data_IF_797627317325
#
_entry.id   IF_797627317325
#
_cell.length_a   1.000
_cell.length_b   1.000
_cell.length_c   1.000
_cell.angle_alpha   90.00
_cell.angle_beta   90.00
_cell.angle_gamma   90.00
#
_symmetry.space_group_name_H-M   'P 1'
#
loop_
_entity.id
_entity.type
_entity.pdbx_description
1 polymer ?
#
# COMPACT_ATOMS: atom_id res chain seq x y z
N UNK A 1 50.40 -35.78 73.55
CA UNK A 1 50.39 -34.40 72.73
C UNK A 1 50.01 -34.70 70.88
N UNK A 2 49.61 -36.02 70.63
CA UNK A 2 49.90 -36.03 68.78
C UNK A 2 48.10 -35.85 68.90
N UNK A 3 47.15 -35.60 69.54
CA UNK A 3 45.65 -35.27 69.41
C UNK A 3 45.33 -34.34 69.51
N UNK A 4 46.18 -33.49 69.86
CA UNK A 4 45.73 -31.68 69.58
C UNK A 4 46.33 -31.54 68.16
N UNK A 5 47.17 -31.92 67.06
CA UNK A 5 47.11 -31.45 66.31
C UNK A 5 46.57 -31.83 64.93
N UNK A 6 46.04 -33.58 65.59
CA UNK A 6 45.18 -34.26 64.25
C UNK A 6 43.93 -33.07 64.53
N UNK A 7 43.21 -32.70 65.55
CA UNK A 7 42.13 -32.12 65.59
C UNK A 7 41.82 -30.82 64.82
N UNK A 8 43.23 -30.11 64.97
CA UNK A 8 43.50 -28.63 64.10
C UNK A 8 43.55 -28.56 62.75
N UNK A 9 44.21 -30.05 62.06
CA UNK A 9 44.09 -30.18 60.93
C UNK A 9 42.59 -30.56 60.36
N UNK A 10 41.46 -31.34 61.25
CA UNK A 10 40.51 -31.51 60.50
C UNK A 10 39.77 -30.57 60.61
N UNK A 11 39.84 -29.09 61.49
CA UNK A 11 39.41 -27.96 61.10
C UNK A 11 39.42 -27.03 59.75
N UNK A 12 40.65 -27.14 59.93
CA UNK A 12 41.51 -26.60 58.30
C UNK A 12 40.89 -27.40 57.42
N UNK A 13 40.70 -28.55 56.98
CA UNK A 13 40.54 -29.64 55.97
C UNK A 13 38.94 -28.98 55.90
N UNK A 14 38.16 -28.94 56.96
CA UNK A 14 36.82 -28.74 56.91
C UNK A 14 36.42 -27.23 56.66
N UNK A 15 37.05 -26.09 56.90
CA UNK A 15 37.32 -24.72 56.05
C UNK A 15 37.26 -24.51 54.95
N UNK A 16 38.72 -25.45 54.13
CA UNK A 16 38.73 -25.81 52.78
C UNK A 16 37.66 -25.85 52.15
N UNK A 17 37.29 -27.10 52.59
CA UNK A 17 36.42 -28.04 51.71
C UNK A 17 34.96 -26.75 51.61
N UNK A 18 34.57 -26.22 52.49
CA UNK A 18 33.56 -25.57 52.60
C UNK A 18 33.55 -24.14 51.72
N UNK A 19 35.15 -23.43 51.91
CA UNK A 19 35.34 -22.49 50.63
C UNK A 19 35.32 -22.95 49.09
N UNK A 20 36.14 -24.34 49.00
CA UNK A 20 35.75 -24.96 47.78
C UNK A 20 34.62 -24.89 47.42
N UNK A 21 33.56 -25.90 47.97
CA UNK A 21 31.91 -25.96 47.57
C UNK A 21 31.78 -24.36 47.88
N UNK A 22 31.84 -23.34 48.34
CA UNK A 22 31.43 -21.91 47.81
C UNK A 22 31.70 -21.48 46.33
N UNK A 23 32.98 -21.69 46.37
CA UNK A 23 33.60 -20.79 45.18
C UNK A 23 32.39 -21.87 44.07
N UNK A 24 32.08 -22.74 44.12
CA UNK A 24 32.04 -23.85 43.01
C UNK A 24 30.81 -23.20 42.89
N UNK A 25 29.49 -23.04 44.09
CA UNK A 25 28.18 -22.60 44.06
C UNK A 25 28.20 -21.28 42.97
N UNK A 26 29.63 -20.43 43.98
CA UNK A 26 29.72 -18.70 43.18
C UNK A 26 29.78 -19.11 41.48
N UNK A 27 30.78 -19.72 40.75
CA UNK A 27 30.89 -20.27 40.03
C UNK A 27 29.66 -20.01 39.05
N UNK A 28 28.69 -21.33 39.46
CA UNK A 28 27.40 -21.78 39.15
C UNK A 28 26.58 -20.28 38.64
N UNK A 29 26.39 -19.50 39.78
CA UNK A 29 25.68 -18.56 39.69
C UNK A 29 26.41 -17.37 38.78
N UNK A 30 27.39 -17.22 38.71
CA UNK A 30 27.86 -16.67 37.94
C UNK A 30 27.75 -16.66 36.47
N UNK A 31 27.96 -17.95 36.10
CA UNK A 31 27.26 -18.54 34.27
C UNK A 31 26.27 -18.43 34.23
N UNK A 32 25.11 -18.67 35.15
CA UNK A 32 23.96 -18.64 34.66
C UNK A 32 23.39 -16.84 34.74
N UNK A 33 23.78 -16.33 35.51
CA UNK A 33 23.45 -14.65 35.64
C UNK A 33 24.44 -14.48 34.15
N UNK A 34 25.31 -14.15 33.64
CA UNK A 34 25.51 -14.18 32.24
C UNK A 34 24.85 -15.16 31.26
N UNK A 35 24.71 -15.49 31.27
CA UNK A 35 23.50 -16.87 30.11
C UNK A 35 22.18 -15.45 29.95
N UNK A 36 21.55 -15.06 31.13
CA UNK A 36 19.97 -14.84 31.30
C UNK A 36 20.93 -13.16 30.96
N UNK A 37 21.80 -12.66 31.05
CA UNK A 37 22.17 -11.18 30.21
C UNK A 37 22.22 -11.52 28.83
N UNK A 38 23.08 -12.54 27.95
CA UNK A 38 22.92 -13.15 26.77
C UNK A 38 21.55 -13.08 26.12
N UNK A 39 20.68 -13.42 26.64
CA UNK A 39 19.43 -13.91 26.32
C UNK A 39 18.85 -13.00 25.77
N UNK A 40 18.69 -11.84 26.83
CA UNK A 40 18.05 -10.59 26.92
C UNK A 40 18.93 -9.44 25.87
N UNK A 41 19.92 -9.56 25.37
CA UNK A 41 20.45 -9.05 24.53
C UNK A 41 20.10 -9.48 23.51
N UNK A 42 20.06 -10.81 22.99
CA UNK A 42 19.78 -11.36 21.91
C UNK A 42 17.96 -11.16 21.78
N UNK A 43 17.43 -11.15 22.36
CA UNK A 43 15.61 -10.73 22.38
C UNK A 43 15.53 -9.64 22.49
N UNK A 44 16.71 -7.99 22.72
CA UNK A 44 16.77 -6.71 22.38
C UNK A 44 16.81 -6.78 20.88
N UNK A 45 18.27 -7.17 20.42
CA UNK A 45 18.67 -7.11 18.96
C UNK A 45 17.74 -7.54 17.98
N UNK A 46 17.27 -8.96 18.46
CA UNK A 46 16.27 -9.37 17.25
C UNK A 46 14.98 -8.53 17.29
N UNK A 47 14.40 -8.18 18.26
CA UNK A 47 13.47 -6.71 18.34
C UNK A 47 13.89 -5.25 17.31
N UNK A 48 14.77 -4.91 17.61
CA UNK A 48 15.30 -3.63 16.67
C UNK A 48 15.76 -3.99 15.45
N UNK A 49 16.12 -5.56 15.42
CA UNK A 49 16.06 -5.94 13.40
C UNK A 49 14.85 -6.05 13.13
N UNK A 50 13.63 -6.62 13.47
CA UNK A 50 12.14 -6.39 13.14
C UNK A 50 11.85 -5.12 13.03
N UNK A 51 12.03 -4.32 13.73
CA UNK A 51 11.18 -3.07 13.88
C UNK A 51 12.21 -2.14 12.75
N UNK A 52 13.38 -2.39 12.16
CA UNK A 52 13.91 -1.60 11.24
C UNK A 52 13.39 -2.62 9.59
N UNK A 53 13.34 -3.85 9.86
CA UNK A 53 12.93 -4.54 8.57
C UNK A 53 10.96 -3.89 8.29
N UNK A 54 10.73 -3.72 9.32
CA UNK A 54 8.90 -3.30 9.42
C UNK A 54 9.19 -1.93 8.66
N UNK A 55 10.16 -1.43 9.57
CA UNK A 55 9.94 0.39 8.88
C UNK A 55 10.47 0.99 7.41
N UNK A 56 11.28 -0.48 7.02
CA UNK A 56 12.24 -0.30 5.29
C UNK A 56 10.84 -0.99 4.30
N UNK A 57 10.28 -2.43 4.72
CA UNK A 57 9.24 -2.52 3.94
C UNK A 57 7.91 -1.51 3.90
N UNK A 58 7.81 -0.61 5.43
CA UNK A 58 6.46 0.37 5.20
C UNK A 58 7.02 1.30 4.29
N UNK A 59 8.03 1.65 3.82
CA UNK A 59 8.61 2.81 3.33
C UNK A 59 8.83 2.14 1.99
N UNK A 60 9.20 1.50 1.45
CA UNK A 60 8.85 0.68 0.19
C UNK A 60 7.78 0.74 -0.16
N UNK A 61 6.72 0.32 0.00
CA UNK A 61 5.18 0.23 -0.01
C UNK A 61 4.48 1.75 0.02
N UNK A 62 4.93 2.76 0.82
CA UNK A 62 4.69 3.81 0.70
C UNK A 62 4.53 4.23 -0.67
N UNK A 63 5.94 4.10 -1.24
CA UNK A 63 6.85 4.70 -2.69
C UNK A 63 6.11 3.98 -3.85
N UNK A 64 6.17 2.73 -3.04
CA UNK A 64 5.40 1.70 -4.93
C UNK A 64 4.05 2.43 -4.82
N UNK A 65 2.94 2.75 -3.88
CA UNK A 65 1.61 3.54 -3.78
C UNK A 65 2.00 4.75 -4.37
N UNK A 66 2.34 5.81 -3.99
CA UNK A 66 2.72 7.08 -4.44
C UNK A 66 2.82 6.61 -5.81
N UNK A 67 4.21 5.95 -6.24
CA UNK A 67 4.21 5.75 -7.82
C UNK A 67 2.91 5.49 -8.75
N UNK A 68 2.45 4.31 -8.23
CA UNK A 68 1.35 3.80 -9.15
C UNK A 68 -0.47 4.51 -8.86
N UNK A 69 0.08 5.76 -7.79
CA UNK A 69 -1.18 6.97 -7.85
C UNK A 69 -0.85 8.07 -8.97
N UNK A 70 0.76 7.84 -9.21
CA UNK A 70 1.43 9.28 -10.31
C UNK A 70 0.92 8.95 -12.02
N UNK A 71 0.95 7.24 -11.84
CA UNK A 71 0.68 6.54 -12.81
C UNK A 71 -0.62 6.71 -13.34
N UNK A 72 -2.02 6.24 -12.30
CA UNK A 72 -3.02 6.59 -12.59
C UNK A 72 -3.58 7.78 -12.97
N UNK A 73 -2.96 8.77 -12.58
CA UNK A 73 -3.63 9.94 -12.29
C UNK A 73 -2.80 10.98 -13.77
N UNK A 74 -1.43 10.41 -13.92
CA UNK A 74 -1.24 10.17 -15.90
C UNK A 74 -2.24 9.45 -16.54
N UNK A 75 -2.89 8.76 -16.58
CA UNK A 75 -3.23 8.08 -17.69
C UNK A 75 -4.73 8.57 -17.51
N UNK A 76 -5.62 8.75 -16.96
CA UNK A 76 -6.81 9.19 -16.11
C UNK A 76 -6.66 10.81 -17.04
N UNK A 77 -6.34 11.56 -16.55
CA UNK A 77 -6.37 12.82 -16.75
C UNK A 77 -5.83 13.00 -18.22
N UNK A 78 -5.21 12.13 -19.07
CA UNK A 78 -4.91 12.57 -20.13
C UNK A 78 -5.84 11.95 -21.26
N UNK A 79 -6.33 11.12 -21.15
CA UNK A 79 -7.60 10.86 -22.28
C UNK A 79 -8.90 11.25 -21.40
N UNK A 80 -9.13 12.10 -20.55
CA UNK A 80 -10.41 12.65 -20.17
C UNK A 80 -10.87 14.23 -21.38
N UNK A 81 -9.66 14.77 -20.98
CA UNK A 81 -9.18 15.89 -21.51
C UNK A 81 -9.53 15.57 -22.74
N UNK A 82 -8.67 15.39 -23.59
CA UNK A 82 -8.87 15.32 -25.01
C UNK A 82 -9.86 14.76 -25.03
N UNK A 83 -10.60 13.67 -24.36
CA UNK A 83 -12.00 13.31 -25.85
C UNK A 83 -13.42 14.55 -25.02
N UNK A 84 -12.95 15.06 -23.93
CA UNK A 84 -14.08 16.35 -23.95
C UNK A 84 -13.63 16.88 -24.94
N UNK A 85 -12.57 17.73 -25.03
CA UNK A 85 -12.39 18.67 -25.85
C UNK A 85 -12.72 18.22 -27.36
N UNK A 86 -12.82 16.79 -27.79
CA UNK A 86 -13.33 16.20 -29.43
C UNK A 86 -14.59 16.41 -28.99
N UNK A 87 -15.70 16.29 -27.93
CA UNK A 87 -16.81 16.11 -28.00
C UNK A 87 -17.15 17.91 -27.99
N UNK A 88 -16.70 18.74 -27.52
CA UNK A 88 -17.31 20.07 -27.22
C UNK A 88 -16.84 20.63 -28.83
N UNK A 89 -15.73 20.36 -29.76
CA UNK A 89 -15.12 20.53 -31.05
C UNK A 89 -16.65 19.83 -31.63
N UNK A 90 -16.94 19.12 -31.50
CA UNK A 90 -18.09 18.62 -32.55
C UNK A 90 -19.64 19.27 -31.88
N UNK A 91 -19.91 19.31 -31.15
CA UNK A 91 -20.75 20.50 -30.09
C UNK A 91 -20.70 21.63 -31.04
N UNK A 92 -19.86 22.44 -31.55
CA UNK A 92 -19.61 23.53 -32.10
C UNK A 92 -19.86 23.51 -33.59
N UNK A 93 -19.68 22.61 -33.94
CA UNK A 93 -19.60 22.20 -35.49
C UNK A 93 -20.85 22.07 -35.83
N UNK A 94 -21.38 21.25 -35.07
CA UNK A 94 -23.30 21.16 -34.96
C UNK A 94 -24.21 22.35 -34.95
N UNK A 95 -23.49 23.20 -34.50
CA UNK A 95 -24.37 24.44 -33.51
C UNK A 95 -25.21 23.96 -32.69
N UNK A 96 -25.10 23.23 -31.92
CA UNK A 96 -26.53 22.42 -30.82
C UNK A 96 -25.63 23.00 -29.61
N UNK A 97 -26.49 23.20 -28.69
CA UNK A 97 -26.46 23.66 -27.07
C UNK A 97 -26.10 22.08 -26.78
N UNK A 98 -24.64 21.63 -26.27
CA UNK A 98 -24.69 20.48 -25.77
C UNK A 98 -24.29 20.69 -23.99
N UNK A 99 -24.88 19.77 -22.85
CA UNK A 99 -24.18 20.14 -21.51
C UNK A 99 -23.83 18.67 -21.51
N UNK A 100 -22.54 18.92 -20.67
CA UNK A 100 -22.01 17.29 -20.64
C UNK A 100 -22.37 17.36 -19.57
N UNK A 101 -23.27 16.21 -18.91
CA UNK A 101 -23.81 16.15 -17.61
C UNK A 101 -22.75 15.46 -16.53
N UNK A 102 -22.11 14.50 -16.75
CA UNK A 102 -21.30 13.21 -16.09
C UNK A 102 -20.39 13.20 -17.27
N UNK A 103 -19.21 12.25 -16.63
CA UNK A 103 -18.69 11.59 -16.82
C UNK A 103 -17.74 10.68 -16.09
N UNK A 104 -17.91 9.00 -16.47
CA UNK A 104 -17.53 8.56 -15.59
C UNK A 104 -16.67 7.51 -16.57
N UNK A 105 -15.11 7.48 -15.96
CA UNK A 105 -13.86 6.74 -16.18
C UNK A 105 -13.93 5.09 -15.74
N UNK A 106 -14.53 3.57 -16.45
CA UNK A 106 -14.35 2.79 -16.30
C UNK A 106 -12.96 1.95 -16.18
N UNK A 107 -12.14 1.28 -15.29
CA UNK A 107 -10.91 1.09 -15.50
C UNK A 107 -10.92 -0.24 -16.11
N UNK A 108 -9.98 -0.26 -17.31
CA UNK A 108 -9.91 -2.10 -17.72
C UNK A 108 -10.44 -3.07 -16.91
N UNK A 109 -10.78 -3.89 -17.21
CA UNK A 109 -10.99 -4.74 -16.44
C UNK A 109 -9.97 -6.18 -16.67
N UNK A 110 -9.85 -7.10 -16.29
CA UNK A 110 -8.75 -8.42 -17.04
C UNK A 110 -8.99 -9.04 -17.98
N UNK A 111 -10.48 -9.05 -18.27
CA UNK A 111 -11.11 -9.23 -19.60
C UNK A 111 -10.21 -8.50 -21.09
N UNK A 112 -10.33 -6.74 -20.67
CA UNK A 112 -10.24 -5.87 -21.37
C UNK A 112 -9.36 -4.85 -20.98
N UNK A 113 -8.30 -4.68 -21.41
CA UNK A 113 -7.01 -3.89 -20.73
C UNK A 113 -7.81 -2.35 -21.23
N UNK A 114 -8.55 -2.17 -22.67
CA UNK A 114 -9.62 -1.26 -22.94
C UNK A 114 -10.10 -0.03 -21.32
N UNK A 115 -9.37 1.06 -21.28
CA UNK A 115 -9.99 1.78 -21.09
C UNK A 115 -11.39 2.58 -20.86
N UNK A 116 -12.85 2.10 -20.52
CA UNK A 116 -13.94 2.71 -20.87
C UNK A 116 -13.75 4.01 -20.09
N UNK A 117 -14.52 4.98 -21.37
CA UNK A 117 -15.14 6.49 -20.50
C UNK A 117 -16.47 6.66 -20.98
N UNK A 118 -17.70 6.58 -20.00
CA UNK A 118 -19.09 7.27 -19.95
C UNK A 118 -19.09 8.56 -20.11
N UNK A 119 -19.52 9.23 -21.13
CA UNK A 119 -20.17 10.36 -21.31
C UNK A 119 -21.62 10.76 -21.17
N UNK A 120 -22.53 11.39 -19.96
CA UNK A 120 -23.48 11.67 -20.23
C UNK A 120 -23.81 12.88 -20.83
N UNK A 121 -24.18 12.68 -22.35
CA UNK A 121 -24.30 14.30 -22.94
C UNK A 121 -26.23 14.81 -23.68
N UNK A 122 -26.27 15.73 -22.78
CA UNK A 122 -27.68 16.44 -22.75
C UNK A 122 -27.72 17.34 -24.34
N UNK A 123 -28.56 17.10 -25.20
CA UNK A 123 -28.44 17.77 -26.31
C UNK A 123 -30.09 18.87 -26.34
N UNK A 124 -30.43 19.83 -26.92
CA UNK A 124 -31.34 20.60 -27.07
C UNK A 124 -31.72 20.72 -28.32
N UNK A 125 -32.34 20.55 -28.94
CA UNK A 125 -32.50 20.98 -30.75
C UNK A 125 -33.86 20.59 -30.58
N UNK A 126 -34.14 20.69 -32.15
CA UNK A 126 -34.92 19.75 -32.92
C UNK A 126 -34.48 18.17 -33.37
N UNK A 127 -35.41 17.56 -33.37
CA UNK A 127 -35.39 16.20 -34.20
C UNK A 127 -34.41 16.06 -34.84
N UNK A 128 -34.62 16.57 -36.08
CA UNK A 128 -33.18 16.20 -36.84
C UNK A 128 -32.17 16.64 -36.44
N UNK A 129 -31.51 17.92 -35.55
CA UNK A 129 -30.31 18.34 -35.26
C UNK A 129 -30.00 17.56 -34.26
N UNK A 130 -30.74 16.75 -33.44
CA UNK A 130 -30.21 15.93 -32.37
C UNK A 130 -29.97 14.39 -33.17
N UNK A 131 -30.70 14.09 -33.91
CA UNK A 131 -30.12 12.89 -35.00
C UNK A 131 -28.83 13.04 -35.74
N UNK A 132 -28.38 14.40 -36.26
CA UNK A 132 -27.61 14.74 -36.78
C UNK A 132 -26.13 14.93 -36.09
N UNK A 133 -26.44 15.15 -34.75
CA UNK A 133 -25.41 15.74 -33.46
C UNK A 133 -24.62 13.79 -33.53
N UNK A 134 -25.82 12.94 -33.15
CA UNK A 134 -25.44 11.79 -32.85
C UNK A 134 -24.80 10.88 -33.74
N UNK A 135 -25.46 10.96 -35.06
CA UNK A 135 -24.96 10.39 -36.26
C UNK A 135 -22.95 10.70 -36.15
N UNK A 136 -22.71 12.01 -35.85
CA UNK A 136 -21.44 12.79 -35.97
C UNK A 136 -20.53 12.06 -35.13
N UNK A 137 -21.68 12.13 -33.43
CA UNK A 137 -21.24 11.22 -32.53
C UNK A 137 -20.06 9.99 -32.64
N UNK A 138 -20.78 9.47 -33.35
CA UNK A 138 -20.35 8.01 -34.21
C UNK A 138 -19.38 8.07 -34.80
N UNK A 139 -19.69 8.81 -35.55
CA UNK A 139 -18.21 9.05 -37.09
C UNK A 139 -17.20 9.72 -36.28
N UNK A 140 -16.86 10.00 -35.02
CA UNK A 140 -15.78 10.26 -34.31
C UNK A 140 -14.61 9.25 -34.66
N UNK A 141 -13.25 9.97 -35.03
CA UNK A 141 -12.04 9.25 -35.31
C UNK A 141 -11.80 8.34 -33.72
N UNK A 142 -12.54 8.60 -32.47
CA UNK A 142 -12.23 7.46 -31.74
C UNK A 142 -13.30 6.10 -31.73
N UNK A 143 -12.60 4.83 -31.26
CA UNK A 143 -13.55 4.13 -31.21
C UNK A 143 -15.13 4.10 -30.02
N UNK A 144 -15.83 4.59 -30.31
CA UNK A 144 -17.05 4.79 -29.52
C UNK A 144 -17.95 4.45 -30.15
N UNK A 145 -19.18 4.17 -29.10
CA UNK A 145 -20.60 3.55 -29.27
C UNK A 145 -21.81 4.46 -28.45
N UNK A 146 -22.22 4.99 -29.11
CA UNK A 146 -23.75 5.32 -28.44
C UNK A 146 -24.78 3.82 -27.64
N UNK A 147 -24.68 4.06 -26.33
CA UNK A 147 -24.93 2.89 -25.33
C UNK A 147 -26.65 3.33 -25.20
N UNK A 148 -26.86 3.88 -25.03
CA UNK A 148 -28.47 4.61 -24.39
C UNK A 148 -28.93 5.77 -24.70
N UNK A 149 -29.93 6.42 -25.26
CA UNK A 149 -30.45 7.34 -25.67
C UNK A 149 -31.59 7.90 -25.63
N UNK A 150 -31.97 8.39 -24.36
CA UNK A 150 -33.96 9.00 -23.98
C UNK A 150 -33.85 10.85 -24.02
N UNK A 151 -35.28 10.45 -24.74
CA UNK A 151 -35.66 11.81 -25.08
C UNK A 151 -36.72 12.09 -24.24
N UNK A 152 -36.40 13.51 -23.72
CA UNK A 152 -37.79 13.84 -22.87
C UNK A 152 -38.01 15.20 -23.44
N UNK A 153 -39.44 15.83 -23.55
CA UNK A 153 -39.57 16.44 -24.06
C UNK A 153 -39.65 18.08 -22.97
N UNK A 154 -39.12 19.00 -23.24
CA UNK A 154 -38.99 20.06 -22.33
C UNK A 154 -40.32 20.56 -22.39
N UNK A 155 -41.22 21.35 -21.22
CA UNK A 155 -41.98 21.67 -21.16
C UNK A 155 -42.31 23.28 -22.08
#
# INVERSE_FOLDING_TARGET
MRFLSTSYSAWLALLGAVLMWGGIAYGLWAINSAQASREQKIVEAEQLAIQQSAALRLHALARDTKEQREKLEKVARMDIVEILDAIEGLARDAKVPVEIGQAHSEPGSAASPVHAAFFVIQIQGSFAQIFHTVSLLEAIPIPSSVSELDFERLP
#
